data_IF_491131466262
#
_entry.id   IF_491131466262
#
_cell.length_a   1.000
_cell.length_b   1.000
_cell.length_c   1.000
_cell.angle_alpha   90.00
_cell.angle_beta   90.00
_cell.angle_gamma   90.00
#
_symmetry.space_group_name_H-M   'P 1'
#
loop_
_entity.id
_entity.type
_entity.pdbx_description
1 polymer ?
#
# COMPACT_ATOMS: atom_id res chain seq x y z
N UNK A 1 2.55 35.30 58.49
CA UNK A 1 3.15 35.31 56.25
C UNK A 1 2.79 33.74 55.77
N UNK A 2 1.69 33.56 55.34
CA UNK A 2 1.13 32.61 55.03
C UNK A 2 1.47 32.42 53.54
N UNK A 3 2.40 32.04 52.53
CA UNK A 3 2.67 31.80 50.81
C UNK A 3 1.70 30.94 50.26
N UNK A 4 1.01 31.82 49.80
CA UNK A 4 -0.03 31.01 49.17
C UNK A 4 0.71 30.71 47.50
N UNK A 5 1.04 29.82 47.94
CA UNK A 5 1.68 29.32 46.29
C UNK A 5 0.23 28.94 45.32
N UNK A 6 0.06 29.75 44.61
CA UNK A 6 -0.93 29.86 43.21
C UNK A 6 -0.28 28.86 42.02
N UNK A 7 -0.71 27.52 42.23
CA UNK A 7 -0.76 26.47 41.01
C UNK A 7 -1.31 27.09 39.77
N UNK A 8 -0.32 27.70 39.21
CA UNK A 8 -1.61 28.17 37.79
C UNK A 8 -1.14 26.23 37.16
N UNK A 9 -2.45 25.68 37.27
CA UNK A 9 -2.40 24.77 36.03
C UNK A 9 -2.80 25.18 34.95
N UNK A 10 -2.02 25.18 33.99
CA UNK A 10 -1.66 25.60 32.56
C UNK A 10 -2.36 24.09 32.03
N UNK A 11 -3.86 24.12 31.81
CA UNK A 11 -4.60 23.42 31.02
C UNK A 11 -3.99 23.30 29.62
N UNK A 12 -3.04 22.69 29.20
CA UNK A 12 -2.84 22.23 27.44
C UNK A 12 -3.77 21.42 27.32
N UNK A 13 -4.84 22.07 26.58
CA UNK A 13 -5.73 21.54 25.75
C UNK A 13 -5.07 21.34 24.71
N UNK A 14 -4.89 20.04 24.51
CA UNK A 14 -4.34 19.03 23.36
C UNK A 14 -5.64 19.53 22.23
N UNK A 15 -5.07 19.94 21.46
CA UNK A 15 -6.25 20.37 20.45
C UNK A 15 -6.44 18.98 19.61
N UNK A 16 -7.55 17.73 20.05
CA UNK A 16 -7.49 16.70 19.40
C UNK A 16 -8.28 17.00 18.28
N UNK A 17 -6.81 16.52 17.02
CA UNK A 17 -7.09 16.12 15.60
C UNK A 17 -8.86 15.39 14.97
N UNK A 18 -9.96 16.61 14.98
CA UNK A 18 -11.32 16.39 14.87
C UNK A 18 -11.41 15.21 13.97
N UNK A 19 -9.96 15.60 12.28
CA UNK A 19 -10.02 14.60 11.59
C UNK A 19 -10.04 13.66 11.46
N UNK A 20 -8.84 13.25 12.47
CA UNK A 20 -8.33 11.89 13.21
C UNK A 20 -9.35 11.08 13.61
N UNK A 21 -10.41 11.71 15.02
CA UNK A 21 -11.51 11.29 15.58
C UNK A 21 -12.36 11.02 14.43
N UNK A 22 -12.51 11.83 13.82
CA UNK A 22 -13.99 11.39 12.64
C UNK A 22 -13.86 9.81 12.04
N UNK A 23 -12.28 10.01 11.86
CA UNK A 23 -11.56 8.97 10.92
C UNK A 23 -11.93 7.75 11.65
N UNK A 24 -11.18 7.51 13.04
CA UNK A 24 -11.24 6.70 14.09
C UNK A 24 -12.70 6.33 14.02
N UNK A 25 -13.54 7.06 14.30
CA UNK A 25 -15.30 6.53 14.41
C UNK A 25 -15.54 6.28 12.93
N UNK A 26 -14.82 5.83 11.75
CA UNK A 26 -15.26 5.71 10.28
C UNK A 26 -16.20 6.31 9.95
N UNK A 27 -16.26 7.71 10.08
CA UNK A 27 -16.87 9.34 9.67
C UNK A 27 -15.60 9.49 8.74
N UNK A 28 -15.44 8.82 7.67
CA UNK A 28 -14.67 9.06 6.48
C UNK A 28 -15.10 10.64 5.82
N UNK A 29 -16.31 10.63 5.63
CA UNK A 29 -16.81 12.35 5.04
C UNK A 29 -16.81 13.35 6.09
N UNK A 30 -16.44 13.31 7.32
CA UNK A 30 -16.78 14.48 8.44
C UNK A 30 -14.72 14.69 8.18
N UNK A 31 -13.85 13.48 8.23
CA UNK A 31 -12.90 13.30 8.23
C UNK A 31 -12.13 14.13 7.31
N UNK A 32 -12.49 13.39 6.28
CA UNK A 32 -11.84 14.22 4.52
C UNK A 32 -12.56 15.98 4.58
N UNK A 33 -13.41 15.95 4.50
CA UNK A 33 -14.37 17.50 5.11
C UNK A 33 -13.27 18.34 5.90
N UNK A 34 -12.88 17.62 7.15
CA UNK A 34 -11.98 18.26 8.04
C UNK A 34 -10.92 18.86 7.56
N UNK A 35 -10.11 17.77 6.93
CA UNK A 35 -8.71 18.13 6.42
C UNK A 35 -8.78 19.14 4.94
N UNK A 36 -9.77 19.02 4.09
CA UNK A 36 -10.18 19.83 3.28
C UNK A 36 -10.30 21.23 3.40
N UNK A 37 -10.86 21.55 4.58
CA UNK A 37 -10.66 22.88 5.29
C UNK A 37 -9.42 23.27 5.91
N UNK A 38 -8.71 22.63 6.27
CA UNK A 38 -7.37 22.62 6.73
C UNK A 38 -6.46 23.60 5.52
N UNK A 39 -6.34 22.58 4.23
CA UNK A 39 -6.02 22.45 3.01
C UNK A 39 -6.20 24.32 2.45
N UNK A 40 -7.87 24.65 2.76
CA UNK A 40 -7.78 25.75 1.99
C UNK A 40 -6.94 27.06 2.59
N UNK A 41 -6.61 26.75 4.11
CA UNK A 41 -5.44 28.01 4.67
C UNK A 41 -4.69 27.78 4.68
N UNK A 42 -3.90 25.99 4.71
CA UNK A 42 -3.09 26.02 4.75
C UNK A 42 -2.37 24.50 3.80
N UNK A 43 -2.16 24.92 2.34
CA UNK A 43 -2.12 23.97 1.39
C UNK A 43 -1.33 23.31 1.22
N UNK A 44 0.18 23.76 2.25
CA UNK A 44 0.76 22.37 2.21
C UNK A 44 1.00 22.02 3.75
N UNK A 45 -0.12 21.51 4.24
CA UNK A 45 0.29 21.02 5.95
C UNK A 45 -0.06 19.38 5.19
N UNK A 46 1.41 18.71 5.60
CA UNK A 46 1.52 17.56 5.00
C UNK A 46 0.77 16.39 6.03
N UNK A 47 0.17 16.68 6.97
CA UNK A 47 -0.53 16.17 7.89
C UNK A 47 -1.47 15.98 7.69
N UNK A 48 -2.54 17.03 7.07
CA UNK A 48 -3.70 16.97 6.53
C UNK A 48 -3.99 16.56 5.33
N UNK A 49 -2.73 16.77 4.38
CA UNK A 49 -2.68 15.95 3.35
C UNK A 49 -2.80 14.51 3.46
N UNK A 50 -2.10 13.88 4.41
CA UNK A 50 -2.12 12.40 4.98
C UNK A 50 -3.54 11.93 5.33
N UNK A 51 -4.18 12.93 6.01
CA UNK A 51 -5.65 12.82 6.50
C UNK A 51 -6.58 13.02 5.80
N UNK A 52 -6.42 13.29 4.50
CA UNK A 52 -6.76 13.57 3.33
C UNK A 52 -7.52 12.48 2.49
N UNK A 53 -5.76 11.91 2.29
CA UNK A 53 -5.55 10.91 1.64
C UNK A 53 -5.82 9.69 2.36
N UNK A 54 -5.81 9.34 3.24
CA UNK A 54 -6.39 8.10 3.84
C UNK A 54 -7.93 8.17 3.98
N UNK A 55 -8.68 9.22 4.18
CA UNK A 55 -10.12 9.20 4.18
C UNK A 55 -11.13 8.66 2.99
N UNK A 56 -10.13 9.45 1.61
CA UNK A 56 -10.30 9.45 0.56
C UNK A 56 -10.30 8.31 0.23
N UNK A 57 -9.14 7.30 0.57
CA UNK A 57 -8.68 5.86 0.29
C UNK A 57 -10.57 4.95 0.99
N UNK A 58 -10.78 5.44 2.05
CA UNK A 58 -11.58 4.71 2.68
C UNK A 58 -13.12 4.58 2.08
N UNK A 59 -13.11 6.04 1.81
CA UNK A 59 -14.14 6.32 0.52
C UNK A 59 -14.28 5.69 -0.96
N UNK A 60 -13.71 4.77 -0.91
CA UNK A 60 -13.24 4.20 -2.42
C UNK A 60 -12.95 5.56 -3.58
N UNK A 61 -12.25 6.71 -3.36
CA UNK A 61 -11.56 7.57 -3.91
C UNK A 61 -10.41 7.46 -4.17
N UNK A 62 -9.80 6.51 -4.97
CA UNK A 62 -8.62 5.70 -5.11
C UNK A 62 -7.63 6.78 -5.96
N UNK A 63 -8.52 7.75 -6.75
CA UNK A 63 -6.90 8.70 -7.54
C UNK A 63 -6.83 10.02 -6.14
N UNK A 64 -8.27 10.33 -5.69
CA UNK A 64 -7.40 11.29 -4.35
C UNK A 64 -6.92 10.92 -3.55
N UNK A 65 -6.50 10.00 -3.24
CA UNK A 65 -5.83 8.70 -2.09
C UNK A 65 -4.48 9.22 -2.76
N UNK A 66 -4.85 8.64 -4.09
CA UNK A 66 -3.17 8.32 -4.30
C UNK A 66 -2.32 9.80 -4.42
N UNK A 67 -3.09 10.46 -5.01
CA UNK A 67 -2.83 11.89 -4.96
C UNK A 67 -2.27 12.90 -3.90
N UNK A 68 -3.11 12.65 -3.09
CA UNK A 68 -3.00 13.36 -1.81
C UNK A 68 -1.66 12.71 -0.97
N UNK A 69 -1.40 11.00 -0.84
CA UNK A 69 -0.73 10.22 -0.35
C UNK A 69 0.80 10.45 -0.99
N UNK A 70 0.69 10.59 -2.35
CA UNK A 70 1.93 10.69 -2.75
C UNK A 70 2.85 11.80 -2.50
N UNK A 71 2.11 13.22 -2.42
CA UNK A 71 2.35 14.63 -2.09
C UNK A 71 3.17 14.44 -0.62
N UNK A 72 2.71 13.73 0.35
CA UNK A 72 3.59 13.01 1.63
C UNK A 72 4.41 12.44 1.95
N UNK A 73 4.89 11.92 0.78
CA UNK A 73 5.91 11.17 0.68
C UNK A 73 7.36 11.84 0.58
N UNK A 74 7.20 12.82 0.36
CA UNK A 74 8.67 13.67 0.09
C UNK A 74 8.57 14.88 1.55
N UNK A 75 8.00 14.70 2.82
CA UNK A 75 8.09 15.45 3.22
C UNK A 75 9.24 14.80 4.75
N UNK A 76 9.90 16.17 5.34
CA UNK A 76 10.82 16.57 5.86
C UNK A 76 10.49 14.81 7.78
N UNK A 77 9.28 14.61 7.63
CA UNK A 77 9.09 14.03 8.88
C UNK A 77 8.48 12.45 8.57
N UNK A 78 10.14 11.63 8.42
CA UNK A 78 10.26 10.20 8.36
C UNK A 78 9.00 9.56 8.81
N UNK A 79 8.51 9.17 9.89
CA UNK A 79 7.18 8.73 10.29
C UNK A 79 6.04 9.22 9.49
N UNK A 80 5.57 10.04 8.77
CA UNK A 80 4.79 10.38 8.01
C UNK A 80 4.78 10.45 6.73
N UNK A 81 6.28 10.04 6.07
CA UNK A 81 6.74 9.67 4.70
C UNK A 81 6.14 8.14 4.59
N UNK A 82 7.10 7.28 5.61
CA UNK A 82 6.69 5.92 6.23
C UNK A 82 5.28 5.84 5.77
N UNK A 83 4.47 6.22 6.95
CA UNK A 83 2.69 5.79 6.61
C UNK A 83 2.18 5.85 5.30
N UNK A 84 2.37 7.54 4.52
CA UNK A 84 2.31 7.47 3.34
C UNK A 84 2.94 5.99 2.15
N UNK A 85 4.24 6.14 2.18
CA UNK A 85 4.31 5.10 1.32
C UNK A 85 3.71 3.40 2.00
N UNK A 86 3.46 3.47 3.30
CA UNK A 86 2.58 1.99 3.47
C UNK A 86 1.22 2.12 2.95
N UNK A 87 0.52 3.01 2.73
CA UNK A 87 -0.74 3.03 2.74
C UNK A 87 -1.02 2.87 1.09
N UNK A 88 0.17 4.14 -0.12
CA UNK A 88 0.49 3.49 -1.27
C UNK A 88 0.32 2.67 -1.64
N UNK A 89 1.37 1.62 -0.93
CA UNK A 89 1.66 0.16 -1.00
C UNK A 89 0.35 -1.08 -1.16
N UNK A 90 0.00 -0.41 0.06
CA UNK A 90 -1.87 -1.24 0.11
C UNK A 90 -2.48 -0.85 -0.78
N UNK A 91 -2.93 0.63 -1.24
CA UNK A 91 -3.68 0.83 -2.55
C UNK A 91 -3.26 -0.09 -4.09
N UNK A 92 -1.70 -0.18 -4.34
CA UNK A 92 -1.46 -0.78 -5.19
C UNK A 92 -1.35 -2.17 -5.14
N UNK A 93 -1.37 -2.89 -3.98
CA UNK A 93 -1.72 -4.42 -3.65
C UNK A 93 -3.43 -4.61 -3.98
N UNK A 94 -3.98 -3.85 -3.70
CA UNK A 94 -5.33 -4.19 -3.89
C UNK A 94 -5.85 -3.89 -5.39
N UNK A 95 -5.22 -2.73 -6.55
CA UNK A 95 -4.99 -2.96 -7.85
C UNK A 95 -4.28 -3.68 -8.24
N UNK A 96 -3.59 -4.51 -7.85
CA UNK A 96 -2.84 -5.57 -8.42
C UNK A 96 -1.74 -5.64 -8.73
N UNK A 97 -1.09 -4.01 -9.00
CA UNK A 97 0.10 -3.86 -9.20
C UNK A 97 1.38 -3.89 -7.62
N UNK A 98 1.68 -5.80 -7.83
CA UNK A 98 2.49 -6.16 -6.94
C UNK A 98 3.75 -5.89 -6.35
N UNK A 99 4.16 -5.50 -7.79
CA UNK A 99 5.85 -5.52 -7.63
C UNK A 99 6.45 -4.05 -7.32
N UNK A 100 5.24 -2.81 -7.66
CA UNK A 100 5.54 -1.42 -7.25
C UNK A 100 4.56 -1.50 -5.59
N UNK A 101 3.95 -2.42 -5.33
CA UNK A 101 3.56 -2.42 -3.68
C UNK A 101 4.35 -2.98 -3.06
N UNK A 102 5.32 -3.93 -3.60
CA UNK A 102 6.62 -4.13 -2.94
C UNK A 102 7.59 -3.01 -2.09
N UNK A 103 7.57 -2.75 -3.70
CA UNK A 103 9.02 -1.19 -3.63
C UNK A 103 8.44 -0.54 -2.68
N UNK A 104 7.27 0.13 -2.35
CA UNK A 104 6.23 0.89 -1.52
C UNK A 104 6.27 0.29 -0.07
N UNK A 105 6.44 -0.47 0.13
CA UNK A 105 6.48 -1.23 1.46
C UNK A 105 7.95 -1.31 2.24
N UNK A 106 8.73 -1.62 1.06
CA UNK A 106 10.05 -1.37 1.21
C UNK A 106 10.62 0.12 1.70
N UNK A 107 9.99 1.34 0.79
CA UNK A 107 10.47 2.27 1.28
C UNK A 107 9.88 2.58 2.64
N UNK A 108 8.71 2.31 3.12
CA UNK A 108 7.98 2.35 4.22
C UNK A 108 9.05 1.89 5.90
N UNK A 109 9.41 0.87 5.27
CA UNK A 109 10.21 -0.10 6.05
C UNK A 109 11.98 0.49 6.38
N UNK A 110 12.17 1.01 5.19
CA UNK A 110 13.23 2.24 5.64
C UNK A 110 13.45 3.54 6.23
N UNK A 111 12.17 3.86 5.96
CA UNK A 111 11.93 5.23 6.88
C UNK A 111 11.79 4.84 8.23
N UNK A 112 10.66 3.67 8.92
CA UNK A 112 10.21 3.73 9.74
C UNK A 112 10.69 1.94 9.90
N UNK A 113 11.55 1.73 10.61
CA UNK A 113 11.99 0.32 10.63
C UNK A 113 11.65 -0.69 11.80
N UNK A 114 10.83 0.15 12.60
CA UNK A 114 9.83 -0.31 14.11
C UNK A 114 8.30 -0.91 13.19
N UNK A 115 7.91 -0.60 12.03
CA UNK A 115 6.73 -0.49 11.47
C UNK A 115 6.50 -2.15 11.53
N UNK A 116 5.93 -2.74 12.33
CA UNK A 116 5.50 -4.36 11.69
C UNK A 116 4.59 -4.49 11.05
N UNK A 117 3.40 -4.06 10.78
CA UNK A 117 2.73 -4.15 10.01
C UNK A 117 3.04 -3.73 8.39
N UNK A 118 3.58 -3.05 7.96
CA UNK A 118 4.52 -2.54 6.91
C UNK A 118 5.32 -4.58 6.21
N UNK A 119 6.30 -4.58 7.47
CA UNK A 119 7.16 -6.00 7.23
C UNK A 119 6.59 -7.06 6.87
N UNK A 120 5.30 -7.16 7.69
CA UNK A 120 4.34 -8.34 7.46
C UNK A 120 3.82 -8.32 6.05
N UNK A 121 3.30 -6.83 6.27
CA UNK A 121 2.85 -7.25 4.55
C UNK A 121 3.39 -7.25 3.41
N UNK A 122 4.81 -6.73 3.21
CA UNK A 122 5.90 -6.73 2.23
C UNK A 122 6.64 -8.18 2.56
N UNK A 123 6.51 -9.42 3.25
CA UNK A 123 7.36 -10.32 3.10
C UNK A 123 5.96 -11.63 2.76
N UNK A 124 4.53 -11.01 3.28
CA UNK A 124 3.33 -11.77 2.32
C UNK A 124 3.54 -11.85 1.01
N UNK A 125 3.72 -10.59 0.61
CA UNK A 125 3.50 -9.65 -0.75
C UNK A 125 4.79 -10.71 -1.99
N UNK A 126 5.71 -10.43 -0.91
CA UNK A 126 6.54 -11.31 -1.25
C UNK A 126 6.76 -12.39 -1.71
N UNK A 127 6.15 -13.26 -1.10
CA UNK A 127 5.71 -14.49 -1.10
C UNK A 127 4.51 -14.90 -1.93
N UNK A 128 3.54 -13.76 -2.14
CA UNK A 128 2.47 -14.20 -2.98
C UNK A 128 3.45 -13.67 -4.62
N UNK A 129 3.80 -13.08 -4.88
CA UNK A 129 4.76 -12.39 -6.13
C UNK A 129 5.20 -13.68 -6.55
N UNK A 130 6.28 -14.62 -5.67
CA UNK A 130 7.01 -15.49 -5.86
C UNK A 130 6.17 -17.19 -6.11
N UNK A 131 5.10 -17.46 -5.66
CA UNK A 131 4.26 -18.18 -5.52
C UNK A 131 3.55 -17.97 -7.11
N UNK A 132 3.31 -17.10 -7.38
CA UNK A 132 2.71 -16.90 -8.52
C UNK A 132 3.66 -16.82 -9.65
N UNK A 133 4.89 -16.68 -9.43
CA UNK A 133 6.15 -17.02 -10.61
C UNK A 133 6.13 -18.64 -10.65
N UNK A 134 6.56 -19.24 -9.71
CA UNK A 134 6.52 -20.34 -10.04
C UNK A 134 5.60 -21.19 -10.21
N UNK A 135 4.44 -20.89 -10.28
CA UNK A 135 2.91 -21.81 -10.84
C UNK A 135 3.26 -21.42 -12.34
N UNK A 136 3.54 -20.19 -12.76
CA UNK A 136 3.61 -19.40 -14.29
C UNK A 136 4.68 -20.34 -14.83
N UNK A 137 5.54 -20.69 -14.29
CA UNK A 137 7.27 -21.52 -14.73
C UNK A 137 6.92 -22.96 -14.87
N UNK A 138 5.86 -23.19 -13.80
CA UNK A 138 5.36 -25.02 -14.29
C UNK A 138 4.32 -25.28 -15.09
N UNK A 139 3.51 -24.18 -15.57
CA UNK A 139 2.45 -24.37 -16.29
C UNK A 139 3.19 -24.28 -17.86
N UNK A 140 4.27 -23.06 -17.79
CA UNK A 140 5.18 -23.29 -19.37
C UNK A 140 5.80 -24.64 -19.71
N UNK A 141 6.60 -25.30 -18.50
CA UNK A 141 6.90 -26.30 -18.57
C UNK A 141 5.87 -27.68 -19.09
N UNK A 142 4.96 -27.67 -18.51
CA UNK A 142 3.67 -28.85 -18.64
C UNK A 142 3.90 -28.80 -20.82
N UNK A 143 3.17 -27.36 -20.57
CA UNK A 143 2.73 -26.96 -21.93
C UNK A 143 4.47 -27.61 -23.07
N UNK A 144 5.57 -26.88 -22.62
CA UNK A 144 6.69 -27.64 -23.44
C UNK A 144 6.36 -28.85 -24.03
N UNK A 145 6.37 -29.49 -22.69
CA UNK A 145 6.10 -31.77 -22.29
C UNK A 145 5.04 -31.89 -23.35
N UNK A 146 3.96 -31.68 -23.25
CA UNK A 146 2.84 -31.80 -23.98
C UNK A 146 3.24 -31.23 -25.58
N UNK A 147 3.79 -30.54 -26.11
CA UNK A 147 4.29 -30.49 -27.38
C UNK A 147 5.33 -31.24 -27.70
N UNK A 148 6.42 -31.58 -27.15
CA UNK A 148 7.21 -32.49 -27.14
C UNK A 148 6.95 -33.79 -27.29
N UNK A 149 6.06 -34.15 -26.34
CA UNK A 149 5.05 -35.65 -26.58
C UNK A 149 4.17 -35.61 -28.40
N UNK A 150 3.43 -34.56 -28.83
CA UNK A 150 2.84 -34.74 -29.45
C UNK A 150 3.81 -34.23 -31.10
N UNK A 151 4.97 -33.83 -30.92
CA UNK A 151 6.01 -34.18 -32.15
C UNK A 151 6.36 -35.21 -32.20
N UNK A 152 7.06 -36.24 -31.03
CA UNK A 152 7.02 -37.58 -31.10
C UNK A 152 6.22 -38.55 -31.76
N UNK A 153 5.19 -38.15 -31.21
CA UNK A 153 3.88 -39.12 -31.78
C UNK A 153 3.44 -38.91 -33.79
N UNK A 154 4.36 -37.41 -33.89
CA UNK A 154 3.46 -37.24 -35.28
C UNK A 154 4.45 -37.79 -35.99
N UNK A 155 6.38 -38.05 -35.52
CA UNK A 155 7.02 -38.68 -36.03
C UNK A 155 7.18 -40.27 -36.10
N UNK A 156 6.18 -40.80 -35.28
CA UNK A 156 6.22 -42.30 -35.33
C UNK A 156 5.11 -42.39 -36.53
N UNK A 157 3.92 -42.00 -36.50
CA UNK A 157 3.06 -41.54 -36.96
C UNK A 157 3.72 -42.31 -38.91
N UNK A 158 4.73 -40.71 -39.53
CA UNK A 158 5.14 -41.08 -40.17
C UNK A 158 6.08 -42.06 -40.53
N UNK A 159 6.29 -42.55 -39.76
CA UNK A 159 7.70 -43.46 -39.88
C UNK A 159 6.89 -45.07 -40.12
N UNK A 160 5.46 -45.05 -39.54
CA UNK A 160 4.69 -46.26 -39.98
C UNK A 160 4.44 -46.47 -41.14
N UNK A 161 3.83 -44.97 -41.45
CA UNK A 161 2.96 -44.74 -42.89
C UNK A 161 3.94 -45.04 -44.06
N UNK A 162 5.59 -45.21 -44.04
CA UNK A 162 6.45 -44.60 -44.66
C UNK A 162 7.06 -46.80 -44.80
N UNK A 163 6.94 -47.69 -43.77
CA UNK A 163 7.01 -48.73 -43.90
C UNK A 163 6.35 -49.77 -44.42
N UNK A 164 4.84 -49.07 -44.84
CA UNK A 164 3.37 -49.24 -45.50
C UNK A 164 3.44 -49.47 -46.80
N UNK A 165 4.40 -48.58 -47.24
CA UNK A 165 4.64 -48.14 -48.87
C UNK A 165 5.52 -49.25 -49.70
#
# INVERSE_FOLDING_TARGET
MIFIILLLIVNVSFSQDKGKTAYENRNYNDARLYYENILRSRENDNTAKYGLGVSAYKQNDIEGALNALKETTNTDDKILASKSYYNLANILRESGEMEESLEYYKKSIVLNPEDKDAKINYELLKQTIKQQQDQQQDQQQDQQQDQQQQDQQQQDQQQQDQQQQ
#
